data_IF_950198975152
#
_entry.id   IF_950198975152
#
_cell.length_a   1.000
_cell.length_b   1.000
_cell.length_c   1.000
_cell.angle_alpha   90.00
_cell.angle_beta   90.00
_cell.angle_gamma   90.00
#
_symmetry.space_group_name_H-M   'P 1'
#
loop_
_entity.id
_entity.type
_entity.pdbx_description
1 polymer ?
#
# COMPACT_ATOMS: atom_id res chain seq x y z
N UNK A 1 12.70 -6.33 2.51
CA UNK A 1 11.29 -7.31 2.20
C UNK A 1 10.48 -6.00 2.26
N UNK A 2 10.24 -5.67 0.95
CA UNK A 2 9.00 -4.43 0.48
C UNK A 2 7.98 -4.71 0.94
N UNK A 3 6.91 -3.51 1.83
CA UNK A 3 5.55 -3.79 1.40
C UNK A 3 4.47 -4.38 0.70
N UNK A 4 5.41 -4.32 -0.86
CA UNK A 4 4.80 -5.14 -2.07
C UNK A 4 4.54 -6.75 -1.92
N UNK A 5 5.22 -7.12 -1.13
CA UNK A 5 4.41 -8.50 -1.18
C UNK A 5 3.58 -8.93 0.14
N UNK A 6 2.96 -7.63 1.10
CA UNK A 6 1.73 -7.64 1.25
C UNK A 6 0.41 -8.31 0.94
N UNK A 7 -0.23 -8.72 1.33
CA UNK A 7 -1.92 -8.35 1.28
C UNK A 7 -2.62 -7.32 1.62
N UNK A 8 -3.34 -6.69 0.62
CA UNK A 8 -4.10 -5.32 0.86
C UNK A 8 -4.50 -4.91 2.33
N UNK A 9 -5.14 -6.28 2.99
CA UNK A 9 -5.87 -6.32 4.39
C UNK A 9 -4.03 -6.05 5.63
N UNK A 10 -3.21 -6.58 4.96
CA UNK A 10 -2.29 -6.78 6.56
C UNK A 10 -1.04 -5.29 6.14
N UNK A 11 -1.49 -4.82 4.76
CA UNK A 11 -0.58 -2.87 4.65
C UNK A 11 -1.56 -2.52 5.55
N UNK A 12 -3.14 -2.81 5.64
CA UNK A 12 -3.86 -1.15 6.15
C UNK A 12 -3.93 -1.51 7.78
N UNK A 13 -3.54 -3.16 8.09
CA UNK A 13 -3.80 -3.32 9.32
C UNK A 13 -2.31 -2.48 10.12
N UNK A 14 -1.32 -2.95 9.48
CA UNK A 14 -0.19 -1.91 9.45
C UNK A 14 0.04 -0.61 9.79
N UNK A 15 -0.38 0.19 8.85
CA UNK A 15 -1.00 1.86 8.53
C UNK A 15 -1.56 2.09 9.87
N UNK A 16 -2.73 1.77 10.12
CA UNK A 16 -3.50 1.55 11.06
C UNK A 16 -2.90 1.78 12.74
N UNK A 17 -2.25 0.37 12.79
CA UNK A 17 -1.09 0.34 14.16
C UNK A 17 -0.16 1.67 14.47
N UNK A 18 0.72 1.61 12.89
CA UNK A 18 1.46 2.70 12.94
C UNK A 18 1.34 4.39 13.42
N UNK A 19 0.09 4.45 12.42
CA UNK A 19 -0.69 5.86 13.27
C UNK A 19 -1.10 5.75 14.61
N UNK A 20 -1.76 4.74 14.95
CA UNK A 20 -2.19 5.23 16.33
C UNK A 20 -0.86 4.98 17.39
N UNK A 21 0.23 4.34 16.76
CA UNK A 21 1.47 4.11 17.80
C UNK A 21 1.52 6.06 17.61
N UNK A 22 1.64 6.58 16.77
CA UNK A 22 2.17 8.42 16.12
C UNK A 22 1.17 8.91 16.96
N UNK A 23 -0.10 8.68 17.57
CA UNK A 23 -1.42 9.36 18.10
C UNK A 23 -2.13 10.16 17.07
N UNK A 24 -2.29 9.42 16.35
CA UNK A 24 -2.38 9.65 15.21
C UNK A 24 -3.88 8.36 14.71
N UNK A 25 -5.00 8.59 14.65
CA UNK A 25 -5.78 7.24 14.58
C UNK A 25 -6.64 7.87 12.95
N UNK A 26 -6.23 6.76 12.36
CA UNK A 26 -6.43 6.56 10.90
C UNK A 26 -7.74 5.55 10.63
N UNK A 27 -8.35 5.84 9.81
CA UNK A 27 -8.92 4.54 9.11
C UNK A 27 -8.83 4.44 7.69
N UNK A 28 -8.66 3.36 7.55
CA UNK A 28 -8.28 2.78 6.24
C UNK A 28 -9.52 2.42 5.30
N UNK A 29 -10.37 3.45 4.26
CA UNK A 29 -11.52 2.92 3.46
C UNK A 29 -11.13 2.17 2.63
N UNK A 30 -10.49 1.60 1.39
CA UNK A 30 -9.74 1.26 0.67
C UNK A 30 -8.73 1.12 0.49
N UNK A 31 -8.16 -0.57 0.91
CA UNK A 31 -6.86 -0.48 1.38
C UNK A 31 -6.27 -0.69 -0.32
N UNK A 32 -6.84 -1.18 -1.33
CA UNK A 32 -6.83 -1.09 -2.60
C UNK A 32 -5.91 0.25 -3.38
N UNK A 33 -6.11 1.52 -2.50
CA UNK A 33 -5.80 2.63 -2.84
C UNK A 33 -4.29 3.19 -2.35
N UNK A 34 -3.55 2.29 -1.41
CA UNK A 34 -2.38 2.14 -1.11
C UNK A 34 -1.54 2.24 -2.09
N UNK A 35 -1.74 1.26 -3.23
CA UNK A 35 -0.92 0.85 -4.45
C UNK A 35 -1.20 2.40 -5.26
N UNK A 36 -2.35 2.33 -5.34
CA UNK A 36 -2.40 3.75 -6.60
C UNK A 36 -1.25 5.11 -5.97
N UNK A 37 -1.77 5.27 -4.59
CA UNK A 37 -0.56 6.02 -4.19
C UNK A 37 0.59 6.44 -3.96
N UNK A 38 0.98 5.10 -3.81
CA UNK A 38 2.40 4.34 -4.01
C UNK A 38 3.07 5.24 -5.12
N UNK A 39 2.07 4.34 -6.35
CA UNK A 39 2.60 4.97 -7.70
C UNK A 39 2.96 6.72 -8.15
N UNK A 40 1.99 7.10 -7.10
CA UNK A 40 1.86 8.52 -7.60
C UNK A 40 3.43 9.45 -6.18
N UNK A 41 3.68 8.55 -5.55
CA UNK A 41 4.57 8.84 -4.27
C UNK A 41 6.37 8.06 -5.06
N UNK A 42 6.03 7.73 -6.24
CA UNK A 42 7.42 7.56 -7.00
C UNK A 42 8.00 5.62 -6.29
N UNK A 43 7.04 4.72 -6.18
CA UNK A 43 6.76 3.39 -5.67
C UNK A 43 6.92 2.82 -7.47
N UNK A 44 8.43 2.08 -7.46
CA UNK A 44 8.35 1.43 -8.61
C UNK A 44 6.82 0.68 -8.81
N UNK A 45 6.23 0.87 -10.47
CA UNK A 45 4.98 -0.43 -10.70
C UNK A 45 5.88 -1.45 -10.69
N UNK A 46 6.18 -2.70 -10.37
CA UNK A 46 6.28 -3.78 -10.07
C UNK A 46 5.45 -4.77 -10.31
N UNK A 47 5.12 -4.68 -11.85
CA UNK A 47 4.07 -6.18 -12.59
C UNK A 47 3.56 -5.27 -13.43
N UNK A 48 3.80 -5.02 -14.52
CA UNK A 48 2.56 -5.22 -15.69
C UNK A 48 3.34 -6.57 -16.46
N UNK A 49 2.26 -7.39 -16.71
CA UNK A 49 2.70 -7.96 -17.86
C UNK A 49 3.00 -7.59 -19.34
N UNK A 50 4.18 -8.19 -19.85
CA UNK A 50 4.45 -7.85 -21.26
C UNK A 50 3.35 -8.33 -22.12
N UNK A 51 2.77 -6.58 -22.55
CA UNK A 51 1.88 -7.10 -24.17
C UNK A 51 2.29 -7.35 -25.48
N UNK A 52 2.26 -8.22 -25.86
CA UNK A 52 3.08 -8.55 -27.27
C UNK A 52 2.05 -7.66 -28.59
N UNK A 53 3.21 -6.98 -29.20
CA UNK A 53 2.79 -5.79 -30.13
C UNK A 53 2.57 -7.23 -31.45
#
# INVERSE_FOLDING_TARGET
MGLSNLPPEEIAALVVDSCAASGVPVKVTDPTVVRRVGVLLGAPVGGQRAHPR
#
